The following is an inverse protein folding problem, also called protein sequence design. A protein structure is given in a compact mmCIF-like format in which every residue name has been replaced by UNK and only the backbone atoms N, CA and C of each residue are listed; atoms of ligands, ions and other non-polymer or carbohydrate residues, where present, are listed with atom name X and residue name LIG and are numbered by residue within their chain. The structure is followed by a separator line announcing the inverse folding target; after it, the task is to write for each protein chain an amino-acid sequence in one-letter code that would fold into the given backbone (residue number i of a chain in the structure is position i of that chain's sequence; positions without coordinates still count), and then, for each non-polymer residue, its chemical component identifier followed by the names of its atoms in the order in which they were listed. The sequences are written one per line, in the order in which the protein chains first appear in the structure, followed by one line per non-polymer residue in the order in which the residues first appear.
data_IF_576162522911
#
_entry.id   IF_576162522911
#
_cell.length_a   1.000
_cell.length_b   1.000
_cell.length_c   1.000
_cell.angle_alpha   90.00
_cell.angle_beta   90.00
_cell.angle_gamma   90.00
#
_symmetry.space_group_name_H-M   'P 1'
#
loop_
_entity.id
_entity.type
_entity.pdbx_description
1 polymer ?
#
# COMPACT_ATOMS: atom_id res chain seq x y z
N UNK A 1 -6.82 26.54 -5.16
CA UNK A 1 -6.92 26.35 -3.19
C UNK A 1 -5.93 25.25 -3.11
N UNK A 2 -4.71 25.71 -2.02
CA UNK A 2 -3.43 24.44 -2.34
C UNK A 2 -3.91 23.77 -1.19
N UNK A 3 -3.09 22.69 -1.72
CA UNK A 3 -3.67 21.14 -0.91
C UNK A 3 -2.98 21.10 0.35
N UNK A 4 -3.57 21.00 1.32
CA UNK A 4 -3.18 21.30 2.47
C UNK A 4 -3.54 19.78 3.77
N UNK A 5 -1.84 19.65 3.24
CA UNK A 5 -1.75 17.81 4.02
C UNK A 5 -1.82 17.38 5.46
N UNK A 6 -2.21 18.77 6.61
CA UNK A 6 -2.41 18.81 7.47
C UNK A 6 -3.53 18.55 7.80
N UNK A 7 -4.67 19.30 7.00
CA UNK A 7 -6.58 19.13 7.01
C UNK A 7 -6.58 17.50 6.49
N UNK A 8 -5.95 16.81 5.51
CA UNK A 8 -5.88 15.79 4.62
C UNK A 8 -5.83 14.80 5.53
N UNK A 9 -4.83 14.61 5.90
CA UNK A 9 -4.23 13.62 7.20
C UNK A 9 -5.31 13.74 8.25
N UNK A 10 -5.99 14.99 9.15
CA UNK A 10 -7.04 15.08 10.31
C UNK A 10 -8.22 14.18 9.64
N UNK A 11 -8.51 14.33 8.50
CA UNK A 11 -10.01 13.85 7.79
C UNK A 11 -9.73 12.02 7.18
N UNK A 12 -8.28 11.87 7.03
CA UNK A 12 -8.05 10.66 7.11
C UNK A 12 -8.16 9.61 8.10
N UNK A 13 -7.79 10.23 8.89
CA UNK A 13 -7.29 9.54 10.67
C UNK A 13 -8.95 9.18 11.20
N UNK A 14 -9.74 10.36 11.20
CA UNK A 14 -11.12 10.58 11.48
C UNK A 14 -12.21 9.49 10.85
N UNK A 15 -11.64 9.32 9.53
CA UNK A 15 -12.68 8.10 8.62
C UNK A 15 -11.90 6.99 9.47
N UNK A 16 -10.47 6.62 9.14
CA UNK A 16 -9.98 5.28 9.93
C UNK A 16 -9.89 4.69 11.50
N UNK A 17 -10.59 6.05 12.06
CA UNK A 17 -10.72 5.40 13.40
C UNK A 17 -12.69 5.47 13.39
N UNK A 18 -13.46 5.60 12.25
CA UNK A 18 -14.89 5.45 12.42
C UNK A 18 -14.92 4.31 13.02
N UNK A 19 -16.29 4.37 13.23
CA UNK A 19 -16.92 2.23 13.81
C UNK A 19 -17.27 2.14 12.92
N UNK A 20 -17.78 2.45 11.58
CA UNK A 20 -18.35 1.71 10.60
C UNK A 20 -17.25 1.20 9.44
N UNK A 21 -15.92 2.07 9.37
CA UNK A 21 -14.70 1.47 9.19
C UNK A 21 -14.21 0.53 9.84
N UNK A 22 -13.63 0.36 11.20
CA UNK A 22 -13.42 -0.78 12.09
C UNK A 22 -14.38 -1.95 11.62
N UNK A 23 -16.05 -1.86 11.40
CA UNK A 23 -16.92 -2.96 11.37
C UNK A 23 -16.76 -3.25 10.03
N UNK A 24 -15.95 -2.51 9.05
CA UNK A 24 -16.12 -2.96 7.68
C UNK A 24 -14.10 -4.03 7.60
N UNK A 25 -13.97 -3.21 7.79
CA UNK A 25 -12.71 -3.53 8.38
C UNK A 25 -12.55 -5.13 8.98
N UNK A 26 -13.21 -5.44 9.86
CA UNK A 26 -13.53 -6.56 10.69
C UNK A 26 -14.37 -7.67 9.93
N UNK A 27 -15.46 -7.13 9.04
CA UNK A 27 -16.63 -8.04 8.51
C UNK A 27 -15.45 -8.84 7.34
N UNK A 28 -14.66 -7.87 6.63
CA UNK A 28 -14.16 -8.03 5.25
C UNK A 28 -12.51 -8.40 5.22
N UNK A 29 -12.05 -8.32 6.28
CA UNK A 29 -10.36 -8.66 6.52
C UNK A 29 -10.73 -9.61 8.06
N UNK A 30 -10.83 -10.51 7.59
CA UNK A 30 -10.80 -11.84 9.10
C UNK A 30 -9.19 -11.43 9.48
N UNK A 31 -8.43 -11.10 10.24
CA UNK A 31 -7.45 -10.88 10.72
C UNK A 31 -7.02 -11.86 11.91
N UNK A 32 -6.89 -13.11 11.02
CA UNK A 32 -6.39 -14.18 12.00
C UNK A 32 -4.59 -14.34 11.50
N UNK A 33 -3.98 -13.08 10.84
CA UNK A 33 -2.67 -13.33 10.69
C UNK A 33 -2.52 -13.64 9.25
N UNK A 34 -3.19 -14.74 8.44
CA UNK A 34 -3.07 -15.57 6.93
C UNK A 34 -2.97 -14.64 5.75
N UNK A 35 -3.97 -13.26 6.48
CA UNK A 35 -4.31 -12.26 5.44
C UNK A 35 -2.88 -11.10 5.39
N UNK A 36 -2.14 -10.88 6.69
CA UNK A 36 -1.03 -10.04 6.91
C UNK A 36 0.03 -10.95 5.86
N UNK A 37 0.34 -12.01 6.59
CA UNK A 37 1.75 -12.63 5.71
C UNK A 37 1.05 -12.53 4.27
N UNK A 38 -0.28 -12.77 3.63
CA UNK A 38 -0.41 -12.77 1.82
C UNK A 38 -0.39 -11.78 1.73
N UNK A 39 -0.68 -10.65 2.45
CA UNK A 39 -0.15 -8.79 2.06
C UNK A 39 0.79 -9.20 1.10
N UNK A 40 2.13 -9.24 2.88
CA UNK A 40 3.89 -8.98 2.77
C UNK A 40 4.27 -9.96 1.41
N UNK A 41 3.35 -11.23 1.51
CA UNK A 41 4.21 -11.62 0.23
C UNK A 41 3.88 -11.40 -0.94
N UNK A 42 2.69 -10.54 -1.16
CA UNK A 42 1.74 -10.05 -2.29
C UNK A 42 3.05 -8.94 -3.03
N UNK A 43 3.36 -8.15 -1.49
CA UNK A 43 3.86 -6.69 -1.52
C UNK A 43 4.89 -7.09 -1.94
N UNK A 44 5.61 -8.24 -1.50
CA UNK A 44 7.53 -8.27 -2.12
C UNK A 44 7.40 -8.68 -2.90
N UNK A 45 6.52 -9.43 -3.91
CA UNK A 45 6.47 -10.11 -5.16
C UNK A 45 6.07 -8.73 -6.18
N UNK A 46 5.64 -7.87 -5.78
CA UNK A 46 5.45 -6.89 -6.06
C UNK A 46 6.84 -5.56 -6.27
N UNK A 47 7.30 -5.78 -5.53
CA UNK A 47 9.06 -4.99 -5.37
C UNK A 47 9.37 -5.81 -6.26
N UNK A 48 10.18 -7.13 -6.07
CA UNK A 48 11.23 -7.87 -6.89
C UNK A 48 10.78 -7.31 -8.40
N UNK A 49 9.71 -7.49 -8.63
CA UNK A 49 9.44 -7.60 -10.28
C UNK A 49 9.34 -6.25 -10.36
N UNK A 50 9.25 -4.81 -9.85
CA UNK A 50 9.39 -3.42 -9.77
C UNK A 50 10.83 -3.37 -10.18
N UNK A 51 11.55 -3.71 -9.42
CA UNK A 51 13.17 -3.65 -9.05
C UNK A 51 13.94 -4.29 -10.19
N UNK A 52 12.88 -5.48 -10.55
CA UNK A 52 14.25 -6.04 -12.07
C UNK A 52 13.55 -5.42 -13.21
N UNK A 53 12.32 -5.00 -13.34
CA UNK A 53 12.01 -4.07 -14.62
C UNK A 53 13.24 -2.46 -14.16
N UNK A 54 13.40 -2.28 -13.43
CA UNK A 54 14.45 -0.96 -13.49
C UNK A 54 15.53 -0.98 -13.62
N UNK A 55 16.48 -2.26 -13.41
CA UNK A 55 17.57 -2.65 -13.22
C UNK A 55 17.70 -3.14 -15.11
N UNK A 56 16.81 -3.71 -15.61
CA UNK A 56 16.11 -4.27 -17.10
C UNK A 56 16.62 -2.98 -17.76
N UNK A 57 15.46 -1.91 -17.09
CA UNK A 57 15.92 -0.37 -17.76
C UNK A 57 16.99 0.35 -17.86
N UNK A 58 17.66 -0.05 -16.63
CA UNK A 58 19.19 0.45 -16.52
C UNK A 58 20.01 0.43 -17.42
N UNK A 59 19.91 -1.32 -17.58
CA UNK A 59 21.11 -1.85 -18.17
C UNK A 59 20.66 -1.94 -19.85
N UNK A 60 19.82 -1.14 -20.07
CA UNK A 60 19.75 -0.85 -21.67
C UNK A 60 20.20 0.72 -22.01
N UNK A 61 20.18 1.75 -20.53
CA UNK A 61 20.81 2.79 -20.69
C UNK A 61 22.15 3.06 -21.19
N UNK A 62 22.84 1.76 -20.72
CA UNK A 62 24.29 2.04 -20.46
C UNK A 62 24.95 0.91 -22.07
N UNK A 63 24.00 0.10 -22.57
CA UNK A 63 24.29 -0.21 -23.45
C UNK A 63 24.06 0.34 -25.02
N UNK A 64 23.55 1.96 -24.75
CA UNK A 64 23.65 2.90 -25.99
C UNK A 64 23.86 3.83 -25.90
#
# INVERSE_FOLDING_TARGET
MAFDIKKSRAEILMVLKSESHKEFIASKLSNTGEDLKEICRKGSAQYERNFNKLCAASKRMIER
#
